data_IF_015888102432
#
_entry.id   IF_015888102432
#
_cell.length_a   1.000
_cell.length_b   1.000
_cell.length_c   1.000
_cell.angle_alpha   90.00
_cell.angle_beta   90.00
_cell.angle_gamma   90.00
#
_symmetry.space_group_name_H-M   'P 1'
#
loop_
_entity.id
_entity.type
_entity.pdbx_description
1 polymer ?
#
# COMPACT_ATOMS: atom_id res chain seq x y z
N UNK A 1 -11.74 0.26 -13.30
CA UNK A 1 -11.66 0.04 -11.88
C UNK A 1 -10.11 0.96 -11.30
N UNK A 2 -8.86 1.24 -11.94
CA UNK A 2 -7.84 1.54 -11.62
C UNK A 2 -8.22 3.27 -11.41
N UNK A 3 -8.72 3.59 -12.18
CA UNK A 3 -9.51 5.06 -12.47
C UNK A 3 -9.95 5.49 -11.27
N UNK A 4 -11.15 4.53 -10.94
CA UNK A 4 -11.91 4.64 -9.80
C UNK A 4 -11.38 4.23 -8.54
N UNK A 5 -9.87 3.77 -7.93
CA UNK A 5 -9.48 3.67 -7.38
C UNK A 5 -8.73 4.93 -6.88
N UNK A 6 -7.65 5.14 -7.91
CA UNK A 6 -7.09 6.34 -7.75
C UNK A 6 -7.98 7.45 -7.26
N UNK A 7 -9.00 7.72 -8.18
CA UNK A 7 -9.51 8.61 -7.19
C UNK A 7 -10.18 8.79 -6.79
N UNK A 8 -11.00 7.92 -5.91
CA UNK A 8 -11.32 7.48 -4.45
C UNK A 8 -10.49 7.49 -3.35
N UNK A 9 -9.14 7.19 -3.67
CA UNK A 9 -7.86 7.58 -3.09
C UNK A 9 -7.42 9.15 -2.59
N UNK A 10 -7.39 9.90 -4.13
CA UNK A 10 -6.97 11.24 -3.63
C UNK A 10 -8.52 11.75 -3.18
N UNK A 11 -9.81 11.74 -3.41
CA UNK A 11 -10.77 12.28 -2.25
C UNK A 11 -10.86 12.10 -0.78
N UNK A 12 -10.23 10.25 -0.79
CA UNK A 12 -10.23 10.33 0.58
C UNK A 12 -8.95 10.84 1.42
N UNK A 13 -7.69 10.93 0.41
CA UNK A 13 -6.77 12.10 1.38
C UNK A 13 -7.51 13.23 1.72
N UNK A 14 -8.53 14.04 1.25
CA UNK A 14 -8.73 15.48 1.00
C UNK A 14 -9.30 15.49 2.09
N UNK A 15 -10.61 14.51 2.38
CA UNK A 15 -11.32 14.13 3.29
C UNK A 15 -10.44 14.00 4.79
N UNK A 16 -9.55 12.95 4.88
CA UNK A 16 -8.72 13.13 6.01
C UNK A 16 -8.15 14.86 6.25
N UNK A 17 -7.75 15.70 5.11
CA UNK A 17 -7.26 16.84 5.50
C UNK A 17 -8.30 18.05 5.90
N UNK A 18 -9.34 17.44 5.93
CA UNK A 18 -10.24 18.62 6.31
C UNK A 18 -10.61 18.10 8.20
N UNK A 19 -10.84 16.82 8.25
CA UNK A 19 -11.19 15.63 9.14
C UNK A 19 -10.24 16.21 10.22
N UNK A 20 -8.58 16.72 10.03
CA UNK A 20 -7.41 17.08 10.86
C UNK A 20 -7.31 18.56 10.76
N UNK A 21 -7.50 19.08 10.79
CA UNK A 21 -7.72 20.37 10.27
C UNK A 21 -6.47 21.32 9.19
N UNK A 22 -6.35 20.44 8.30
CA UNK A 22 -5.20 20.32 7.05
C UNK A 22 -5.51 21.09 5.92
N UNK A 23 -4.40 21.36 5.27
CA UNK A 23 -4.50 22.51 3.80
C UNK A 23 -5.18 21.01 3.18
N UNK A 24 -6.14 21.26 2.43
CA UNK A 24 -6.37 20.39 1.40
C UNK A 24 -5.51 19.78 0.15
N UNK A 25 -5.04 20.68 -0.51
CA UNK A 25 -4.46 20.72 -1.39
C UNK A 25 -2.97 21.04 -0.94
N UNK A 26 -2.28 19.46 -0.63
CA UNK A 26 -0.73 19.39 -0.15
C UNK A 26 -0.05 18.47 -1.51
N UNK A 27 1.11 18.78 -1.37
CA UNK A 27 1.91 17.28 -2.14
C UNK A 27 3.47 17.38 -0.85
N UNK A 28 3.38 16.08 -1.29
CA UNK A 28 4.34 15.30 -0.02
C UNK A 28 5.53 15.86 -0.31
N UNK A 29 6.46 15.87 0.76
CA UNK A 29 8.06 15.92 1.21
C UNK A 29 8.71 14.94 1.62
N UNK A 30 8.03 13.65 1.93
CA UNK A 30 8.25 12.84 2.83
C UNK A 30 9.07 11.77 2.04
N UNK A 31 10.19 11.72 2.20
CA UNK A 31 10.86 10.63 1.41
C UNK A 31 11.12 9.78 1.80
N UNK A 32 11.09 8.18 0.98
CA UNK A 32 10.55 6.85 0.84
C UNK A 32 11.59 6.57 0.17
N UNK A 33 12.76 6.25 -0.27
CA UNK A 33 13.57 5.87 -0.99
C UNK A 33 14.83 5.25 -0.15
N UNK A 34 15.38 4.14 -0.96
CA UNK A 34 16.73 3.16 -0.34
C UNK A 34 16.24 1.71 -0.30
N UNK A 35 17.06 0.88 -0.22
CA UNK A 35 17.07 -0.34 -0.20
C UNK A 35 16.43 -0.93 1.03
N UNK A 36 16.11 -0.35 2.23
CA UNK A 36 14.93 -0.96 3.35
C UNK A 36 13.62 -0.21 3.14
N UNK A 37 13.31 1.22 2.34
CA UNK A 37 12.26 0.95 2.29
C UNK A 37 11.42 0.07 0.88
N UNK A 38 12.33 -0.18 -0.26
CA UNK A 38 12.21 -0.71 -1.40
C UNK A 38 11.86 -2.74 -0.79
N UNK A 39 12.82 -2.84 -0.23
CA UNK A 39 12.25 -4.00 0.53
C UNK A 39 11.27 -4.40 1.41
N UNK A 40 11.05 -3.48 1.96
CA UNK A 40 9.85 -3.38 2.98
C UNK A 40 8.19 -3.40 1.82
N UNK A 41 8.77 -2.42 1.05
CA UNK A 41 7.07 -2.28 -0.32
C UNK A 41 6.82 -3.59 -0.88
N UNK A 42 8.49 -4.83 -1.01
CA UNK A 42 7.95 -5.88 -1.60
C UNK A 42 7.88 -7.02 -0.26
N UNK A 43 7.98 -7.28 0.86
CA UNK A 43 7.54 -7.94 2.27
C UNK A 43 6.14 -7.31 2.32
N UNK A 44 5.85 -6.15 2.30
CA UNK A 44 4.21 -5.49 2.41
C UNK A 44 3.22 -6.13 1.49
N UNK A 45 3.88 -6.28 -0.14
CA UNK A 45 2.73 -6.64 -0.62
C UNK A 45 2.67 -7.93 -0.58
N UNK A 46 4.03 -8.54 -1.03
CA UNK A 46 3.74 -9.94 -0.91
C UNK A 46 3.31 -10.89 -0.08
N UNK A 47 3.40 -10.22 1.40
CA UNK A 47 2.32 -10.40 2.63
C UNK A 47 0.65 -10.37 2.13
N UNK A 48 0.68 -9.18 1.86
CA UNK A 48 -0.83 -8.60 1.50
C UNK A 48 -1.60 -9.84 0.70
N UNK A 49 -0.66 -10.09 -0.60
CA UNK A 49 -1.78 -10.90 -1.65
C UNK A 49 -1.05 -12.21 -1.65
N UNK A 50 -0.46 -12.53 -0.80
CA UNK A 50 -0.51 -14.42 -0.14
C UNK A 50 -0.92 -14.39 1.05
N UNK A 51 -1.96 -13.62 1.99
CA UNK A 51 -3.20 -13.51 2.43
C UNK A 51 -4.60 -13.68 1.61
N UNK A 52 -4.97 -12.71 0.79
CA UNK A 52 -5.77 -12.92 0.14
C UNK A 52 -5.74 -14.02 -0.88
N UNK A 53 -4.62 -14.47 -1.62
CA UNK A 53 -4.65 -15.94 -2.34
C UNK A 53 -4.92 -17.17 -1.31
N UNK A 54 -3.97 -17.08 -0.21
CA UNK A 54 -4.50 -18.12 0.79
C UNK A 54 -6.46 -18.10 1.13
N UNK A 55 -6.78 -17.16 1.60
CA UNK A 55 -8.15 -16.54 1.75
C UNK A 55 -8.93 -16.76 0.99
N UNK A 56 -8.73 -16.94 -0.92
CA UNK A 56 -9.37 -17.30 -1.42
C UNK A 56 -9.47 -18.58 -1.82
N UNK A 57 -8.47 -19.47 -1.74
CA UNK A 57 -8.50 -20.72 -1.55
C UNK A 57 -9.40 -21.54 -0.28
N UNK A 58 -8.98 -21.11 0.85
CA UNK A 58 -9.18 -21.72 1.97
C UNK A 58 -10.35 -21.07 2.85
N UNK A 59 -11.32 -19.93 2.89
CA UNK A 59 -11.79 -19.18 3.69
C UNK A 59 -12.23 -17.73 2.77
N UNK A 60 -12.66 -17.96 1.61
CA UNK A 60 -13.08 -16.95 0.72
C UNK A 60 -14.33 -15.40 1.61
N UNK A 61 -14.78 -15.86 2.71
CA UNK A 61 -15.57 -14.76 3.73
C UNK A 61 -14.64 -14.52 4.78
N UNK A 62 -13.80 -14.71 4.65
CA UNK A 62 -12.65 -14.10 5.63
C UNK A 62 -11.72 -13.19 4.98
N UNK A 63 -11.44 -13.01 3.93
CA UNK A 63 -10.51 -11.96 3.14
C UNK A 63 -10.87 -11.23 3.89
N UNK A 64 -11.99 -10.14 4.18
CA UNK A 64 -11.90 -8.49 4.31
C UNK A 64 -11.38 -8.82 5.23
N UNK A 65 -11.88 -9.26 6.54
CA UNK A 65 -10.86 -9.60 8.02
C UNK A 65 -9.31 -10.09 8.00
N UNK A 66 -8.92 -10.55 7.14
CA UNK A 66 -7.60 -11.31 7.19
C UNK A 66 -6.98 -9.90 6.14
N UNK A 67 -7.14 -9.14 5.65
CA UNK A 67 -6.67 -7.97 5.13
C UNK A 67 -6.78 -7.20 5.67
N UNK A 68 -7.82 -6.63 6.58
CA UNK A 68 -7.81 -5.87 7.48
C UNK A 68 -6.91 -5.89 8.79
N UNK A 69 -6.71 -7.14 8.90
CA UNK A 69 -5.90 -7.80 10.58
C UNK A 69 -4.22 -7.37 9.40
N UNK A 70 -4.06 -8.11 8.36
CA UNK A 70 -2.68 -7.86 7.81
C UNK A 70 -2.42 -6.17 7.55
N UNK A 71 -3.18 -5.35 7.24
CA UNK A 71 -3.09 -4.43 6.80
C UNK A 71 -2.69 -3.33 8.44
N UNK A 72 -3.23 -3.98 9.22
CA UNK A 72 -2.98 -3.34 10.57
C UNK A 72 -1.66 -3.30 11.11
N UNK A 73 -1.39 -4.69 10.88
CA UNK A 73 0.12 -4.88 11.35
C UNK A 73 1.07 -4.85 10.55
N UNK A 74 1.13 -4.72 9.17
CA UNK A 74 2.01 -4.34 8.23
C UNK A 74 2.80 -2.79 8.27
N UNK A 75 1.36 -2.05 8.45
CA UNK A 75 1.72 -0.83 9.09
C UNK A 75 2.49 -0.55 10.17
N UNK A 76 2.61 -1.18 11.06
CA UNK A 76 4.09 -1.22 11.89
C UNK A 76 5.02 -1.84 12.07
N UNK A 77 5.06 -3.24 11.07
CA UNK A 77 6.21 -4.07 11.00
C UNK A 77 6.85 -3.90 10.13
N UNK A 78 6.65 -3.09 8.69
CA UNK A 78 6.98 -2.42 7.82
C UNK A 78 7.98 -0.97 8.09
N UNK A 79 9.47 -0.80 7.03
CA UNK A 79 9.72 0.21 7.73
C UNK A 79 8.85 1.27 6.56
N UNK A 80 8.70 0.97 5.65
CA UNK A 80 7.64 1.64 4.13
C UNK A 80 6.50 2.56 5.22
N UNK A 81 6.12 1.47 6.42
CA UNK A 81 4.11 2.07 6.70
C UNK A 81 3.45 1.42 5.81
N UNK A 82 3.89 -0.13 4.73
CA UNK A 82 2.95 -0.92 3.97
C UNK A 82 2.04 -0.01 3.04
N UNK A 83 2.56 0.57 1.80
CA UNK A 83 1.56 0.96 1.04
C UNK A 83 0.92 -0.01 0.52
N UNK A 84 1.91 -0.82 -0.19
CA UNK A 84 1.49 -2.35 -0.68
C UNK A 84 0.16 -1.97 -1.82
N UNK A 85 0.35 -1.04 -2.39
CA UNK A 85 -0.81 -0.59 -3.26
C UNK A 85 -0.55 0.37 -4.20
N UNK A 86 -0.53 0.27 -5.09
CA UNK A 86 0.00 1.54 -6.56
C UNK A 86 -0.88 2.90 -6.21
N UNK A 87 -2.03 2.89 -5.91
CA UNK A 87 -3.32 3.54 -5.94
C UNK A 87 -3.32 4.03 -4.79
N UNK A 88 -2.74 4.02 -3.65
CA UNK A 88 -2.49 4.44 -1.85
C UNK A 88 -1.34 5.28 -2.28
N UNK A 89 0.12 4.51 -3.24
CA UNK A 89 1.43 4.90 -3.30
C UNK A 89 0.78 6.65 -4.09
N UNK A 90 -0.04 7.21 -4.90
CA UNK A 90 -0.55 7.90 -5.94
C UNK A 90 -1.46 8.75 -4.66
N UNK A 91 -2.12 8.40 -4.10
CA UNK A 91 -2.71 9.18 -3.13
C UNK A 91 -2.15 9.84 -1.71
N UNK A 92 -1.19 8.63 -1.65
CA UNK A 92 -0.25 9.48 -0.48
C UNK A 92 0.99 10.43 -0.92
N UNK A 93 1.14 10.84 -2.24
CA UNK A 93 1.80 11.78 -2.60
C UNK A 93 1.14 13.21 -2.64
N UNK A 94 0.03 12.93 -2.02
CA UNK A 94 -0.72 14.53 -1.79
C UNK A 94 -1.11 14.83 -0.57
N UNK A 95 -0.33 14.26 0.43
CA UNK A 95 -0.36 14.38 1.98
C UNK A 95 1.02 14.45 2.30
N UNK A 96 1.37 15.84 2.83
CA UNK A 96 2.65 16.95 3.43
C UNK A 96 2.49 15.99 4.56
N UNK A 97 2.38 14.90 5.70
CA UNK A 97 2.71 14.17 6.62
C UNK A 97 3.18 13.17 6.90
N UNK A 98 3.31 12.43 8.17
CA UNK A 98 4.27 11.35 8.68
C UNK A 98 3.58 10.44 7.23
N UNK A 99 2.16 9.85 6.66
CA UNK A 99 1.83 8.80 6.10
C UNK A 99 2.23 9.04 4.00
N UNK A 100 2.85 10.32 4.03
CA UNK A 100 3.19 10.55 2.75
C UNK A 100 4.45 9.80 2.21
N UNK A 101 4.06 10.30 0.84
CA UNK A 101 5.18 9.75 -0.01
C UNK A 101 5.88 11.16 -1.21
N UNK A 102 7.47 11.73 -1.31
CA UNK A 102 7.32 12.34 -2.38
C UNK A 102 7.12 11.75 -3.89
N UNK A 103 6.67 12.89 -4.71
CA UNK A 103 5.93 12.62 -6.09
C UNK A 103 6.95 11.52 -6.52
N UNK A 104 8.87 11.92 -6.73
CA UNK A 104 9.50 11.49 -7.39
C UNK A 104 9.80 9.74 -6.98
N UNK A 105 9.05 9.44 -5.39
CA UNK A 105 9.82 8.14 -5.09
C UNK A 105 9.01 7.40 -5.36
N UNK A 106 7.34 7.57 -6.11
CA UNK A 106 6.34 6.84 -5.70
C UNK A 106 6.71 5.63 -7.10
N UNK A 107 7.67 6.01 -8.59
CA UNK A 107 7.93 5.20 -8.96
C UNK A 107 8.54 3.89 -8.96
N UNK A 108 9.67 3.60 -7.64
CA UNK A 108 10.44 2.80 -7.25
C UNK A 108 9.51 1.66 -6.62
N UNK A 109 8.36 3.05 -5.32
CA UNK A 109 7.56 2.17 -5.04
C UNK A 109 6.77 1.36 -5.21
N UNK A 110 5.83 1.48 -6.36
CA UNK A 110 5.27 0.72 -7.58
C UNK A 110 5.84 -0.56 -7.72
N UNK A 111 6.82 -0.15 -8.23
CA UNK A 111 8.15 -1.51 -8.70
C UNK A 111 8.19 -2.45 -7.92
N UNK A 112 8.35 -2.06 -6.99
CA UNK A 112 8.93 -2.47 -5.66
C UNK A 112 7.61 -3.62 -5.34
N UNK A 113 6.40 -3.13 -4.99
CA UNK A 113 5.27 -3.26 -5.22
C UNK A 113 4.46 -4.98 -5.84
N UNK A 114 5.05 -4.13 -7.55
CA UNK A 114 4.65 -5.79 -8.74
C UNK A 114 5.83 -6.77 -8.06
N UNK A 115 6.89 -6.34 -8.06
CA UNK A 115 7.16 -7.38 -7.64
C UNK A 115 7.29 -8.49 -6.16
N UNK A 116 6.60 -7.89 -5.55
CA UNK A 116 6.21 -8.30 -4.46
C UNK A 116 4.99 -9.14 -4.77
N UNK A 117 4.21 -8.27 -5.32
CA UNK A 117 2.64 -9.37 -5.86
C UNK A 117 3.47 -10.30 -6.95
N UNK A 118 4.44 -10.27 -7.61
CA UNK A 118 4.84 -11.34 -8.64
C UNK A 118 5.21 -12.38 -7.86
N UNK A 119 6.09 -12.47 -6.58
CA UNK A 119 6.26 -13.21 -5.66
C UNK A 119 5.49 -14.04 -5.10
N UNK A 120 4.50 -13.37 -4.80
CA UNK A 120 3.49 -13.95 -3.95
C UNK A 120 2.62 -14.73 -4.70
N UNK A 121 2.45 -14.44 -6.37
CA UNK A 121 1.53 -15.47 -7.16
C UNK A 121 2.19 -16.77 -7.67
N UNK A 122 3.26 -16.55 -7.49
CA UNK A 122 4.55 -17.92 -8.03
C UNK A 122 4.14 -18.54 -6.47
N UNK A 123 4.59 -18.06 -5.57
CA UNK A 123 4.74 -18.82 -4.10
C UNK A 123 3.16 -19.42 -3.94
N UNK A 124 2.56 -19.00 -3.95
CA UNK A 124 0.54 -19.38 -3.89
C UNK A 124 0.63 -20.27 -4.82
N UNK A 125 1.18 -20.79 -6.11
CA UNK A 125 0.63 -21.44 -7.05
C UNK A 125 1.62 -22.48 -6.51
N UNK A 126 2.64 -22.41 -5.70
CA UNK A 126 3.41 -23.77 -5.37
C UNK A 126 2.81 -24.17 -3.82
N UNK A 127 1.85 -23.35 -3.70
CA UNK A 127 1.67 -23.96 -2.11
C UNK A 127 0.27 -23.97 -2.05
N UNK A 128 -0.40 -23.51 -2.83
CA UNK A 128 -1.96 -24.06 -2.55
C UNK A 128 -2.37 -24.45 -3.92
#
# INVERSE_FOLDING_TARGET
>A
YIIVQISAGIVGVWIAHLMFDLTVLQTSTTLRTGASQWVSEIVATFGLLFVILGGLRHAPTAIPTLVAIYITGAYWFTSSTSFANPAVTIARSLTDTFAGILPGNMPMFIVMQLIGAAIAVVVAQGLF
#
